data_IF_953201680793
#
_entry.id   IF_953201680793
#
_cell.length_a   1.000
_cell.length_b   1.000
_cell.length_c   1.000
_cell.angle_alpha   90.00
_cell.angle_beta   90.00
_cell.angle_gamma   90.00
#
_symmetry.space_group_name_H-M   'P 1'
#
loop_
_entity.id
_entity.type
_entity.pdbx_description
1 polymer ?
#
# COMPACT_ATOMS: atom_id res chain seq x y z
N UNK A 1 55.54 -5.71 -48.79
CA UNK A 1 54.48 -6.62 -47.81
C UNK A 1 53.10 -6.19 -48.37
N UNK A 2 52.49 -6.58 -48.83
CA UNK A 2 50.86 -6.47 -48.66
C UNK A 2 50.72 -6.88 -46.99
N UNK A 3 49.86 -5.08 -46.76
CA UNK A 3 49.49 -5.40 -44.91
C UNK A 3 48.16 -6.24 -44.87
N UNK A 4 48.69 -7.12 -44.30
CA UNK A 4 46.97 -8.24 -43.99
C UNK A 4 45.61 -7.39 -43.52
N UNK A 5 45.02 -7.02 -44.02
CA UNK A 5 43.62 -6.34 -43.63
C UNK A 5 42.93 -7.27 -43.27
N UNK A 6 42.00 -7.10 -42.23
CA UNK A 6 40.98 -8.17 -41.27
C UNK A 6 40.10 -6.86 -40.72
N UNK A 7 38.96 -7.59 -41.14
CA UNK A 7 37.59 -7.43 -40.93
C UNK A 7 36.77 -7.34 -39.41
N UNK A 8 37.03 -6.50 -38.70
CA UNK A 8 36.29 -5.81 -37.19
C UNK A 8 34.50 -6.99 -36.89
N UNK A 9 34.86 -7.71 -36.17
CA UNK A 9 33.10 -8.39 -36.42
C UNK A 9 32.55 -7.47 -36.20
N UNK A 10 32.26 -6.27 -35.25
CA UNK A 10 31.49 -5.60 -34.56
C UNK A 10 31.24 -4.47 -36.03
N UNK A 11 31.63 -3.61 -36.37
CA UNK A 11 31.61 -2.74 -37.14
C UNK A 11 31.66 -3.18 -38.93
N UNK A 12 32.29 -4.08 -38.84
CA UNK A 12 32.70 -4.57 -40.29
C UNK A 12 33.53 -3.92 -41.05
N UNK A 13 34.45 -3.02 -40.42
CA UNK A 13 34.98 -2.01 -41.20
C UNK A 13 36.82 -2.64 -41.30
N UNK A 14 37.31 -2.81 -42.29
CA UNK A 14 39.03 -3.05 -42.59
C UNK A 14 39.93 -2.23 -41.90
N UNK A 15 40.41 -3.58 -41.42
CA UNK A 15 41.67 -2.79 -40.17
C UNK A 15 42.70 -3.47 -40.75
N UNK A 16 44.10 -2.80 -40.20
CA UNK A 16 45.27 -3.39 -40.10
C UNK A 16 45.04 -4.67 -39.21
N UNK A 17 45.88 -5.85 -39.21
CA UNK A 17 46.23 -6.74 -37.99
C UNK A 17 46.20 -6.30 -36.87
N UNK A 18 47.43 -5.23 -36.64
CA UNK A 18 48.08 -4.70 -35.84
C UNK A 18 47.24 -4.01 -34.67
N UNK A 19 45.79 -3.56 -35.15
CA UNK A 19 44.96 -2.52 -34.68
C UNK A 19 43.81 -3.40 -34.86
N UNK A 20 43.57 -4.60 -34.83
CA UNK A 20 42.81 -5.66 -34.27
C UNK A 20 42.70 -6.12 -32.67
N UNK A 21 42.48 -6.47 -32.19
CA UNK A 21 42.43 -7.22 -30.30
C UNK A 21 41.40 -8.28 -30.60
N UNK A 22 41.94 -9.25 -30.26
CA UNK A 22 41.51 -10.66 -30.21
C UNK A 22 41.13 -11.12 -29.05
N UNK A 23 39.25 -11.11 -28.70
CA UNK A 23 38.79 -11.28 -27.61
C UNK A 23 37.49 -11.84 -27.99
N UNK A 24 37.25 -12.58 -27.08
CA UNK A 24 36.12 -13.91 -27.00
C UNK A 24 36.10 -14.41 -28.56
N UNK A 25 36.74 -14.86 -28.99
CA UNK A 25 36.02 -15.51 -30.41
C UNK A 25 36.23 -14.14 -31.65
N UNK A 26 36.36 -12.81 -30.98
CA UNK A 26 35.81 -11.75 -32.17
C UNK A 26 37.62 -11.13 -32.60
N UNK A 27 37.31 -10.64 -33.61
CA UNK A 27 38.59 -9.70 -33.28
C UNK A 27 37.66 -8.02 -33.78
N UNK A 28 38.60 -7.05 -32.95
CA UNK A 28 37.50 -6.01 -32.61
C UNK A 28 38.65 -4.91 -32.86
N UNK A 29 38.22 -3.96 -33.40
CA UNK A 29 39.07 -2.60 -33.26
C UNK A 29 39.07 -1.59 -32.09
N UNK A 30 39.58 -0.99 -31.84
CA UNK A 30 40.10 -0.05 -30.76
C UNK A 30 38.71 0.44 -30.23
N UNK A 31 37.92 0.80 -31.21
CA UNK A 31 36.24 1.58 -30.88
C UNK A 31 35.17 0.66 -30.83
N UNK A 32 35.39 -0.27 -31.08
CA UNK A 32 34.24 -1.26 -30.85
C UNK A 32 34.98 -2.08 -29.47
N UNK A 33 36.13 -2.25 -29.36
CA UNK A 33 36.41 -3.11 -28.28
C UNK A 33 36.11 -2.04 -26.76
N UNK A 34 36.62 -0.52 -27.04
CA UNK A 34 36.16 0.27 -26.06
C UNK A 34 34.29 0.56 -25.26
N UNK A 35 34.02 0.67 -26.93
CA UNK A 35 31.98 0.99 -26.77
C UNK A 35 31.21 -0.76 -26.16
N UNK A 36 31.62 -2.04 -26.49
CA UNK A 36 31.21 -3.29 -26.36
C UNK A 36 31.29 -4.03 -25.29
N UNK A 37 32.51 -3.16 -24.69
CA UNK A 37 33.30 -4.42 -23.47
C UNK A 37 33.67 -3.18 -22.23
N UNK A 38 33.59 -3.88 -20.98
CA UNK A 38 34.56 -2.89 -19.94
C UNK A 38 35.52 -4.16 -19.59
N UNK A 39 36.20 -3.14 -18.12
CA UNK A 39 37.12 -3.74 -17.81
C UNK A 39 36.68 -4.00 -16.31
N UNK A 40 36.42 -4.95 -16.20
CA UNK A 40 35.76 -5.29 -14.09
C UNK A 40 36.58 -4.58 -12.99
N UNK A 41 35.74 -4.23 -12.71
CA UNK A 41 36.62 -3.38 -11.28
C UNK A 41 37.32 -3.92 -10.41
N UNK A 42 36.55 -5.37 -10.11
CA UNK A 42 36.83 -6.27 -9.15
C UNK A 42 38.40 -7.19 -9.41
N UNK A 43 37.84 -8.17 -10.97
CA UNK A 43 38.69 -9.27 -11.62
C UNK A 43 40.16 -8.54 -12.32
N UNK A 44 39.89 -7.29 -12.67
CA UNK A 44 40.46 -6.65 -13.75
C UNK A 44 40.36 -7.00 -15.01
N UNK A 45 39.44 -8.23 -15.43
CA UNK A 45 39.50 -8.96 -16.36
C UNK A 45 38.56 -7.88 -17.38
N UNK A 46 38.20 -8.61 -19.15
CA UNK A 46 37.32 -7.84 -19.76
C UNK A 46 36.25 -9.09 -20.14
N UNK A 47 34.84 -7.95 -19.92
CA UNK A 47 33.86 -8.83 -20.33
C UNK A 47 33.26 -7.74 -21.50
N UNK A 48 32.05 -8.14 -22.04
CA UNK A 48 31.17 -7.99 -22.95
C UNK A 48 30.00 -7.15 -21.83
N UNK A 49 29.84 -5.51 -22.65
CA UNK A 49 28.97 -4.94 -21.60
C UNK A 49 27.34 -5.88 -21.05
N UNK A 50 26.83 -6.39 -21.51
CA UNK A 50 25.46 -7.50 -21.39
C UNK A 50 25.87 -8.26 -20.49
N UNK A 51 27.43 -8.24 -19.89
CA UNK A 51 27.77 -9.49 -18.76
C UNK A 51 28.01 -8.44 -17.30
N UNK A 52 27.66 -7.32 -17.68
CA UNK A 52 27.89 -6.31 -16.04
C UNK A 52 26.72 -6.66 -15.82
N UNK A 53 26.68 -7.09 -14.56
CA UNK A 53 25.98 -6.79 -12.56
C UNK A 53 25.58 -5.46 -12.28
N UNK A 54 26.88 -4.48 -12.37
CA UNK A 54 26.40 -3.23 -12.10
C UNK A 54 27.56 -2.47 -12.54
N UNK A 55 27.36 -1.78 -13.44
CA UNK A 55 28.19 -0.73 -14.16
C UNK A 55 29.60 -1.20 -14.41
N UNK A 56 30.98 -1.27 -14.01
CA UNK A 56 31.41 -1.51 -14.49
C UNK A 56 32.14 -3.54 -13.31
N UNK A 57 31.39 -3.72 -13.18
CA UNK A 57 31.21 -5.05 -12.23
C UNK A 57 30.62 -6.29 -13.09
N UNK A 58 31.42 -7.59 -13.38
CA UNK A 58 30.80 -8.47 -14.04
C UNK A 58 30.28 -9.12 -13.35
N UNK A 59 28.95 -10.39 -13.88
CA UNK A 59 28.59 -10.94 -13.05
C UNK A 59 28.87 -12.13 -11.88
N UNK A 60 30.53 -12.52 -12.14
CA UNK A 60 30.58 -13.50 -11.72
C UNK A 60 31.21 -12.85 -10.46
N UNK A 61 31.83 -11.74 -10.52
CA UNK A 61 32.35 -11.34 -9.01
C UNK A 61 31.32 -11.10 -8.31
N UNK A 62 29.99 -10.25 -9.05
CA UNK A 62 28.76 -9.82 -8.25
C UNK A 62 28.22 -11.10 -7.34
N UNK A 63 28.20 -12.31 -8.14
CA UNK A 63 27.32 -13.34 -7.67
C UNK A 63 28.65 -13.92 -6.38
N UNK A 64 29.71 -13.67 -6.41
CA UNK A 64 30.60 -14.28 -5.59
C UNK A 64 30.65 -13.19 -4.19
N UNK A 65 31.15 -12.07 -4.54
CA UNK A 65 31.82 -10.82 -3.48
C UNK A 65 31.07 -9.62 -3.68
N UNK A 66 29.66 -9.81 -3.93
CA UNK A 66 28.99 -8.37 -3.69
C UNK A 66 26.93 -8.94 -2.89
N UNK A 67 26.65 -7.87 -2.35
CA UNK A 67 25.19 -7.72 -1.82
C UNK A 67 24.82 -6.47 -2.10
N UNK A 68 23.20 -6.47 -2.21
CA UNK A 68 22.38 -4.87 -2.64
C UNK A 68 22.11 -4.96 -1.27
N UNK A 69 22.40 -3.50 -0.90
CA UNK A 69 21.85 -2.79 0.63
C UNK A 69 20.24 -2.58 0.14
N UNK A 70 20.10 -3.37 1.07
CA UNK A 70 18.71 -3.12 1.57
C UNK A 70 17.74 -1.69 1.42
N UNK A 71 18.67 -0.63 1.34
CA UNK A 71 17.67 0.48 1.77
C UNK A 71 17.71 1.38 0.24
N UNK A 72 18.80 1.18 0.27
CA UNK A 72 19.53 2.43 -0.67
C UNK A 72 19.46 1.07 -2.23
N UNK A 73 19.69 0.20 -2.44
CA UNK A 73 19.62 -0.70 -3.88
C UNK A 73 21.46 -0.37 -4.01
N UNK A 74 22.19 0.19 -3.55
CA UNK A 74 23.55 0.29 -3.47
C UNK A 74 24.48 -1.50 -3.83
N UNK A 75 24.95 -1.73 -4.53
CA UNK A 75 25.96 -2.47 -4.95
C UNK A 75 27.53 -2.45 -3.53
N UNK A 76 27.22 -3.29 -2.80
CA UNK A 76 28.26 -3.42 -1.59
C UNK A 76 28.99 -4.76 -2.03
N UNK A 77 30.41 -4.23 -1.25
CA UNK A 77 30.93 -5.93 -1.54
C UNK A 77 30.78 -6.38 0.38
N UNK A 78 30.54 -8.09 0.02
CA UNK A 78 30.51 -8.25 1.13
C UNK A 78 31.08 -7.83 2.65
N UNK A 79 32.40 -8.15 2.11
CA UNK A 79 33.14 -7.53 3.62
C UNK A 79 33.21 -6.11 4.32
N UNK A 80 31.91 -5.36 3.44
CA UNK A 80 31.34 -3.87 3.69
C UNK A 80 30.17 -3.80 4.14
N UNK A 81 29.56 -5.14 4.08
CA UNK A 81 27.76 -5.15 4.44
C UNK A 81 28.23 -5.08 6.12
N UNK A 82 26.67 -4.19 6.49
CA UNK A 82 26.07 -4.00 7.71
C UNK A 82 25.00 -4.95 7.98
N UNK A 83 25.01 -5.63 9.30
CA UNK A 83 24.10 -6.37 9.58
C UNK A 83 23.43 -5.91 11.14
N UNK A 84 22.56 -5.88 11.46
CA UNK A 84 21.67 -6.17 12.61
C UNK A 84 21.48 -6.80 13.13
N UNK A 85 22.36 -6.81 14.89
CA UNK A 85 22.90 -8.05 15.77
C UNK A 85 21.16 -8.86 16.08
N UNK A 86 20.08 -8.72 15.57
CA UNK A 86 19.04 -9.25 16.20
C UNK A 86 18.36 -10.13 15.19
N UNK A 87 18.74 -9.98 13.78
CA UNK A 87 18.51 -11.11 12.69
C UNK A 87 18.68 -12.42 13.03
N UNK A 88 18.34 -13.49 12.73
CA UNK A 88 18.48 -14.81 13.03
C UNK A 88 19.46 -15.21 11.91
N UNK A 89 19.52 -14.53 10.64
CA UNK A 89 20.30 -15.12 9.50
C UNK A 89 20.77 -14.19 9.16
N UNK A 90 21.34 -13.27 9.03
CA UNK A 90 22.02 -12.01 8.69
C UNK A 90 21.62 -11.83 6.67
N UNK A 91 20.27 -12.14 6.71
CA UNK A 91 19.67 -11.66 5.36
C UNK A 91 19.54 -10.37 5.09
N UNK A 92 19.68 -9.10 5.82
CA UNK A 92 19.28 -8.15 5.44
C UNK A 92 20.79 -6.84 5.14
N UNK A 93 21.47 -7.26 4.20
CA UNK A 93 22.85 -6.36 4.13
C UNK A 93 22.56 -4.73 4.10
N UNK A 94 23.12 -3.93 4.75
CA UNK A 94 23.05 -2.67 4.60
C UNK A 94 24.16 -2.28 4.39
N UNK A 95 24.45 -0.83 3.41
CA UNK A 95 25.68 -0.22 3.71
C UNK A 95 25.97 0.46 4.77
N UNK A 96 27.36 1.05 5.04
CA UNK A 96 27.06 1.87 6.65
C UNK A 96 26.60 3.24 6.61
N UNK A 97 26.00 3.66 5.55
CA UNK A 97 25.40 5.09 5.57
C UNK A 97 24.09 4.68 6.10
N UNK A 98 23.80 3.69 5.12
CA UNK A 98 22.53 3.23 5.78
C UNK A 98 21.89 2.62 6.88
N UNK A 99 23.25 1.68 7.47
CA UNK A 99 23.04 1.11 8.63
C UNK A 99 23.20 2.26 9.56
N UNK A 100 23.54 3.25 9.79
CA UNK A 100 23.63 4.12 10.98
C UNK A 100 22.33 4.71 10.87
N UNK A 101 21.56 4.70 9.81
CA UNK A 101 20.17 5.04 10.07
C UNK A 101 18.98 4.72 10.71
N UNK A 102 17.94 5.47 11.04
CA UNK A 102 16.76 4.67 11.95
C UNK A 102 16.14 3.65 10.99
N UNK A 103 15.70 3.00 11.61
CA UNK A 103 14.38 2.32 10.57
C UNK A 103 13.45 2.60 9.49
N UNK A 104 13.65 1.82 8.49
CA UNK A 104 11.95 2.44 7.41
C UNK A 104 10.88 1.91 7.87
N UNK A 105 10.88 0.94 8.41
CA UNK A 105 9.89 0.01 8.33
C UNK A 105 9.83 -1.07 10.43
N UNK A 106 9.12 0.43 10.79
CA UNK A 106 9.46 0.12 12.26
C UNK A 106 8.57 -1.02 12.68
N UNK A 107 8.99 -2.07 14.51
CA UNK A 107 8.03 -2.98 14.45
C UNK A 107 6.36 -2.43 14.79
N UNK A 108 6.18 -3.47 15.09
CA UNK A 108 4.64 -3.68 15.01
C UNK A 108 3.72 -2.66 16.06
N UNK A 109 4.95 -2.22 17.12
CA UNK A 109 4.11 -1.35 18.22
C UNK A 109 4.77 -0.24 18.08
N UNK A 110 4.74 0.38 16.84
CA UNK A 110 5.57 1.54 16.80
C UNK A 110 4.79 2.44 16.42
N UNK A 111 4.24 3.67 16.83
CA UNK A 111 2.99 4.62 16.98
C UNK A 111 3.87 5.79 17.36
N UNK A 112 3.63 6.59 16.31
CA UNK A 112 4.34 7.94 16.65
C UNK A 112 3.22 8.96 17.20
N UNK A 113 3.46 10.39 17.50
CA UNK A 113 2.08 10.93 18.27
C UNK A 113 1.81 11.66 16.73
N UNK A 114 0.50 11.91 16.68
CA UNK A 114 -0.50 11.82 15.53
C UNK A 114 -0.34 13.52 15.14
N UNK A 115 0.12 13.49 14.08
CA UNK A 115 0.19 14.94 12.93
C UNK A 115 -1.21 15.49 12.26
N UNK A 116 -2.25 15.74 12.51
CA UNK A 116 -3.63 15.84 12.11
C UNK A 116 -3.35 17.35 10.79
N UNK A 117 -4.07 16.59 9.61
CA UNK A 117 -3.16 17.10 8.51
C UNK A 117 -4.82 17.46 7.91
N UNK A 118 -5.15 19.19 7.76
CA UNK A 118 -6.29 19.11 6.91
C UNK A 118 -7.32 20.17 8.16
N UNK A 119 -8.03 21.08 7.38
CA UNK A 119 -9.19 21.70 8.59
C UNK A 119 -11.01 20.32 8.13
N UNK A 120 -11.04 20.49 9.53
CA UNK A 120 -12.11 19.59 9.09
C UNK A 120 -12.55 19.43 10.37
N UNK A 121 -14.35 18.82 10.65
CA UNK A 121 -14.63 18.25 11.52
C UNK A 121 -14.31 16.63 12.32
N UNK A 122 -13.66 15.82 11.04
CA UNK A 122 -13.53 14.15 11.18
C UNK A 122 -12.25 14.30 10.74
N UNK A 123 -11.24 14.13 10.80
CA UNK A 123 -10.00 12.56 10.61
C UNK A 123 -10.29 11.62 10.06
N UNK A 124 -9.52 11.11 8.91
CA UNK A 124 -9.36 9.83 8.93
C UNK A 124 -7.94 9.32 9.09
N UNK A 125 -7.37 8.06 9.69
CA UNK A 125 -6.41 7.39 9.79
C UNK A 125 -6.60 6.50 8.83
N UNK A 126 -5.21 5.84 7.81
CA UNK A 126 -5.28 4.92 7.13
C UNK A 126 -4.31 3.87 7.16
N UNK A 127 -4.79 2.58 7.67
CA UNK A 127 -3.86 1.52 7.34
C UNK A 127 -3.86 0.89 5.95
N UNK A 128 -3.24 0.84 5.36
CA UNK A 128 -3.07 0.15 4.07
C UNK A 128 -1.65 -1.19 4.13
N UNK A 129 -2.01 -2.61 4.10
CA UNK A 129 -1.83 -3.46 3.82
C UNK A 129 -0.97 -4.15 2.46
N UNK A 130 0.07 -3.72 2.35
CA UNK A 130 0.63 -4.88 1.17
C UNK A 130 1.55 -5.71 1.45
N UNK A 131 1.73 -6.84 0.54
CA UNK A 131 2.24 -8.13 0.58
C UNK A 131 2.67 -8.83 -0.58
N UNK A 132 3.44 -9.95 -1.08
CA UNK A 132 4.12 -10.71 -2.15
C UNK A 132 5.28 -9.30 -2.18
N UNK A 133 5.75 -8.74 -2.10
CA UNK A 133 6.72 -7.59 -2.59
C UNK A 133 8.19 -7.61 -1.65
N UNK A 134 7.73 -8.35 -0.53
CA UNK A 134 9.03 -8.48 0.73
C UNK A 134 9.07 -7.22 1.47
N UNK A 135 9.45 -7.63 3.02
CA UNK A 135 9.10 -6.60 3.87
C UNK A 135 10.52 -5.70 3.70
N UNK A 136 11.13 -5.09 2.76
CA UNK A 136 12.06 -4.40 1.65
C UNK A 136 11.91 -3.33 2.27
N UNK A 137 13.11 -2.89 2.91
CA UNK A 137 13.35 -1.33 3.23
C UNK A 137 13.46 -0.33 1.81
N UNK A 138 13.99 -0.75 0.97
CA UNK A 138 14.01 0.13 -0.19
C UNK A 138 12.88 0.54 -0.41
N UNK A 139 12.21 -0.87 -0.82
CA UNK A 139 10.81 -0.45 -1.51
C UNK A 139 10.24 -0.04 -0.46
N UNK A 140 10.01 0.33 0.53
CA UNK A 140 9.29 1.05 1.98
C UNK A 140 10.09 2.66 1.71
N UNK A 141 11.21 2.86 1.46
CA UNK A 141 11.54 4.29 1.44
C UNK A 141 11.27 5.24 0.42
N UNK A 142 10.99 3.78 -1.16
CA UNK A 142 10.58 4.57 -1.90
C UNK A 142 9.38 4.84 -1.99
N UNK A 143 8.53 4.12 -1.56
CA UNK A 143 6.56 4.62 -0.91
C UNK A 143 7.16 5.82 -0.13
N UNK A 144 7.80 6.18 0.84
CA UNK A 144 7.71 7.38 1.47
C UNK A 144 8.72 8.57 1.16
N UNK A 145 9.26 9.09 0.36
CA UNK A 145 10.09 9.55 -0.84
C UNK A 145 9.04 10.68 -1.33
N UNK A 146 7.82 9.46 -1.75
CA UNK A 146 6.82 10.40 -2.14
C UNK A 146 5.68 10.61 -1.45
N UNK A 147 5.40 10.30 -0.30
CA UNK A 147 4.11 10.35 0.74
C UNK A 147 5.11 11.63 1.46
N UNK A 148 5.74 11.64 1.91
CA UNK A 148 6.72 12.47 2.47
C UNK A 148 7.67 13.37 2.47
N UNK A 149 7.21 13.63 0.86
CA UNK A 149 8.10 14.86 0.16
C UNK A 149 8.68 15.89 0.66
N UNK A 150 7.02 16.46 1.17
CA UNK A 150 7.13 18.03 1.96
C UNK A 150 6.80 18.36 3.33
N UNK A 151 5.91 16.32 4.29
CA UNK A 151 5.82 16.85 5.28
C UNK A 151 5.30 15.30 5.54
N UNK A 152 5.84 14.92 7.05
CA UNK A 152 5.90 13.52 7.32
C UNK A 152 4.07 13.41 7.55
N UNK A 153 3.58 12.51 6.16
CA UNK A 153 2.50 11.83 6.19
C UNK A 153 1.85 11.05 6.45
N UNK A 154 3.11 9.92 6.20
CA UNK A 154 2.97 8.56 6.63
C UNK A 154 4.39 8.06 7.00
N UNK A 155 3.61 6.71 8.14
CA UNK A 155 4.96 5.62 8.18
C UNK A 155 4.52 4.31 7.70
N UNK A 156 5.68 3.36 7.86
CA UNK A 156 5.32 1.72 7.48
C UNK A 156 5.93 1.10 8.78
N UNK A 157 5.30 0.13 8.96
CA UNK A 157 5.69 -0.88 9.96
C UNK A 157 5.78 -2.29 9.69
N UNK A 158 6.50 -3.74 10.01
CA UNK A 158 5.89 -5.04 10.29
C UNK A 158 4.25 -4.83 10.84
N UNK A 159 3.55 -5.82 9.81
CA UNK A 159 2.40 -6.68 10.38
C UNK A 159 2.58 -8.45 10.15
N UNK A 160 2.28 -8.93 11.17
CA UNK A 160 3.01 -10.32 11.12
C UNK A 160 1.34 -11.04 10.50
N UNK A 161 0.68 -10.55 10.16
CA UNK A 161 -0.76 -11.09 9.11
C UNK A 161 -0.13 -10.97 7.62
N UNK A 162 0.30 -10.53 7.56
CA UNK A 162 0.87 -10.25 5.94
C UNK A 162 2.36 -11.87 5.81
N UNK A 163 2.21 -12.15 4.87
CA UNK A 163 3.25 -13.73 4.33
C UNK A 163 4.30 -12.81 4.06
N UNK A 164 4.65 -11.71 2.92
CA UNK A 164 5.41 -11.06 2.67
C UNK A 164 5.83 -9.52 2.37
N UNK A 165 5.30 -8.82 3.41
CA UNK A 165 5.50 -7.06 3.20
C UNK A 165 5.12 -6.51 4.37
N UNK A 166 4.70 -5.20 4.61
CA UNK A 166 4.62 -4.51 5.32
C UNK A 166 3.22 -3.09 4.97
N UNK A 167 3.07 -2.78 6.10
CA UNK A 167 1.63 -1.58 6.34
C UNK A 167 2.10 -0.27 6.24
N UNK A 168 1.65 0.46 5.49
CA UNK A 168 1.82 1.48 5.35
C UNK A 168 0.27 2.35 6.01
N UNK A 169 0.77 3.14 7.21
CA UNK A 169 0.06 3.90 8.07
C UNK A 169 0.21 5.26 7.68
N UNK A 170 -0.96 5.86 7.79
CA UNK A 170 -0.71 7.62 7.73
C UNK A 170 -1.34 8.15 9.01
N UNK A 171 -0.63 9.52 9.17
CA UNK A 171 -1.24 10.62 9.89
C UNK A 171 -2.50 10.77 10.21
N UNK A 172 -3.18 11.18 11.03
CA UNK A 172 -4.86 10.98 10.83
C UNK A 172 -4.90 12.82 9.81
N UNK A 173 -6.13 12.30 8.50
CA UNK A 173 -6.33 13.22 7.44
C UNK A 173 -7.59 13.34 7.53
N UNK A 174 -8.01 14.91 6.82
CA UNK A 174 -9.58 15.34 6.48
C UNK A 174 -9.57 14.26 5.16
N UNK A 175 -11.15 13.99 4.88
CA UNK A 175 -11.17 13.39 3.33
C UNK A 175 -10.90 14.22 2.39
N UNK A 176 -10.84 15.58 2.25
CA UNK A 176 -10.50 16.71 1.53
C UNK A 176 -8.82 16.52 0.80
N UNK A 177 -8.16 16.75 2.75
CA UNK A 177 -6.75 16.15 2.44
C UNK A 177 -6.18 15.31 1.80
N UNK A 178 -6.85 13.94 2.06
CA UNK A 178 -6.12 12.51 1.11
C UNK A 178 -6.81 12.98 -0.24
N UNK A 179 -7.70 13.60 -0.80
CA UNK A 179 -7.77 13.52 -2.15
C UNK A 179 -7.38 14.20 -2.93
N UNK A 180 -6.81 15.94 -2.37
CA UNK A 180 -6.32 16.60 -3.00
C UNK A 180 -4.66 16.92 -2.66
N UNK A 181 -4.62 16.53 -1.55
CA UNK A 181 -2.93 16.91 -0.46
C UNK A 181 -2.11 15.60 -0.94
N UNK A 182 -2.38 14.95 -0.79
CA UNK A 182 -2.36 13.40 -0.19
C UNK A 182 -1.68 12.76 -2.31
N UNK A 183 -0.51 12.29 -2.23
CA UNK A 183 -0.79 11.60 -3.40
C UNK A 183 -0.41 10.24 -4.04
N UNK A 184 -1.67 9.76 -3.16
CA UNK A 184 -2.17 8.50 -2.93
C UNK A 184 -1.48 7.80 -4.51
N UNK A 185 -2.20 8.52 -5.86
CA UNK A 185 -2.26 8.10 -7.13
C UNK A 185 -0.83 7.55 -7.40
N UNK A 186 0.18 8.11 -6.82
CA UNK A 186 2.08 8.19 -6.88
C UNK A 186 2.32 6.92 -6.18
N UNK A 187 1.70 7.05 -5.05
CA UNK A 187 1.95 6.44 -3.84
C UNK A 187 1.49 4.56 -4.36
N UNK A 188 0.32 4.13 -4.46
CA UNK A 188 -0.21 3.24 -5.25
C UNK A 188 0.42 2.75 -6.66
N UNK A 189 0.45 3.24 -8.00
CA UNK A 189 1.30 3.03 -9.20
C UNK A 189 3.05 2.63 -8.84
N UNK A 190 2.87 3.23 -7.00
CA UNK A 190 4.92 2.79 -7.43
C UNK A 190 4.77 1.49 -6.31
N UNK A 191 3.67 1.32 -5.25
CA UNK A 191 4.10 -0.03 -4.76
C UNK A 191 3.73 -1.42 -5.99
N UNK A 192 2.52 -0.77 -6.81
CA UNK A 192 2.65 -1.59 -7.70
C UNK A 192 3.89 -2.17 -8.53
N UNK A 193 4.12 -1.19 -8.94
CA UNK A 193 5.56 -0.91 -10.01
C UNK A 193 6.92 -1.77 -9.17
N UNK A 194 6.75 -1.97 -7.78
CA UNK A 194 7.45 -2.99 -7.07
C UNK A 194 6.85 -4.10 -6.96
N UNK A 195 6.01 -4.39 -7.42
CA UNK A 195 5.50 -5.31 -7.51
C UNK A 195 4.59 -6.21 -6.66
N UNK A 196 4.32 -5.12 -5.34
CA UNK A 196 3.31 -5.47 -4.53
C UNK A 196 1.56 -5.84 -4.80
N UNK A 197 1.69 -6.63 -4.11
CA UNK A 197 -0.10 -6.91 -4.09
C UNK A 197 -1.09 -6.55 -3.06
N UNK A 198 -2.18 -6.22 -3.27
CA UNK A 198 -2.98 -6.12 -2.10
C UNK A 198 -4.09 -6.62 -1.62
N UNK A 199 -4.97 -6.14 -3.23
CA UNK A 199 -6.20 -7.13 -3.71
C UNK A 199 -6.06 -8.77 -3.42
N UNK A 200 -5.29 -8.93 -4.18
CA UNK A 200 -5.11 -10.50 -4.96
C UNK A 200 -4.17 -11.11 -4.04
N UNK A 201 -3.15 -10.65 -2.72
CA UNK A 201 -2.57 -11.49 -1.68
C UNK A 201 -3.61 -12.07 -0.94
N UNK A 202 -4.66 -11.62 -0.98
CA UNK A 202 -5.87 -12.16 0.14
C UNK A 202 -6.07 -11.82 1.25
N UNK A 203 -4.43 -11.82 1.81
CA UNK A 203 -4.42 -11.33 3.27
C UNK A 203 -4.70 -9.84 3.31
N UNK A 204 -4.37 -9.21 2.74
CA UNK A 204 -4.19 -7.48 2.84
C UNK A 204 -5.64 -6.89 3.12
N UNK A 205 -5.73 -6.21 4.17
CA UNK A 205 -6.84 -5.27 4.30
C UNK A 205 -7.11 -3.70 3.93
N UNK A 206 -7.81 -2.94 3.99
CA UNK A 206 -7.69 -1.54 4.27
C UNK A 206 -8.23 -1.24 5.14
N UNK A 207 -8.06 -0.64 6.54
CA UNK A 207 -7.97 -0.20 7.82
C UNK A 207 -8.25 1.08 7.56
N UNK A 208 -9.39 2.16 8.22
CA UNK A 208 -9.95 3.23 8.30
C UNK A 208 -10.24 3.65 9.88
N UNK A 209 -9.62 4.45 10.13
CA UNK A 209 -9.46 4.85 11.75
C UNK A 209 -10.14 6.37 12.14
N UNK A 210 -11.41 6.70 13.06
CA UNK A 210 -12.25 7.80 13.01
C UNK A 210 -11.90 7.97 14.46
N UNK A 211 -11.53 9.23 14.15
CA UNK A 211 -11.40 9.68 16.01
C UNK A 211 -12.45 9.97 16.48
N UNK A 212 -12.89 9.29 17.93
CA UNK A 212 -13.99 9.48 18.70
C UNK A 212 -14.44 11.06 18.79
N UNK A 213 -13.41 11.89 19.14
CA UNK A 213 -13.94 13.39 19.11
C UNK A 213 -14.74 13.89 17.87
N UNK A 214 -14.86 13.28 16.45
CA UNK A 214 -15.58 14.22 15.90
C UNK A 214 -16.38 13.09 15.02
N UNK A 215 -17.28 12.60 16.33
CA UNK A 215 -18.26 11.81 16.64
C UNK A 215 -19.24 12.30 17.44
N UNK A 216 -18.66 13.28 18.42
CA UNK A 216 -19.72 13.97 19.43
C UNK A 216 -18.71 14.73 20.30
N UNK A 217 -19.21 15.56 20.69
CA UNK A 217 -18.65 16.87 21.62
C UNK A 217 -18.47 16.10 22.97
N UNK A 218 -19.14 15.03 23.34
CA UNK A 218 -18.74 14.32 24.85
C UNK A 218 -19.26 12.95 24.84
N UNK A 219 -18.60 12.19 26.10
CA UNK A 219 -19.09 10.82 25.41
C UNK A 219 -20.12 10.33 25.32
N UNK A 220 -20.95 10.58 25.36
CA UNK A 220 -22.69 10.24 25.84
C UNK A 220 -23.02 10.45 23.68
N UNK A 221 -22.63 11.31 23.64
CA UNK A 221 -22.72 12.05 21.93
C UNK A 221 -22.06 10.70 20.83
N UNK A 222 -20.69 10.52 21.19
CA UNK A 222 -19.64 9.44 20.76
C UNK A 222 -20.35 8.46 20.74
N UNK A 223 -20.78 7.86 21.77
CA UNK A 223 -21.25 6.62 22.35
C UNK A 223 -22.23 6.21 21.44
N UNK A 224 -23.31 7.41 21.35
CA UNK A 224 -24.70 7.46 20.48
C UNK A 224 -24.37 7.49 19.06
N UNK A 225 -23.66 7.78 18.55
CA UNK A 225 -22.71 7.85 17.44
C UNK A 225 -22.35 6.89 17.08
N UNK A 226 -21.67 6.38 17.61
CA UNK A 226 -20.75 5.01 17.50
C UNK A 226 -21.84 3.82 17.65
N UNK A 227 -22.85 3.65 18.69
CA UNK A 227 -24.22 3.14 17.82
C UNK A 227 -24.60 3.00 17.03
N UNK A 228 -25.03 4.27 16.55
CA UNK A 228 -25.89 4.37 14.88
C UNK A 228 -24.74 3.81 13.94
N UNK A 229 -23.66 3.73 13.76
CA UNK A 229 -22.34 3.21 13.17
C UNK A 229 -22.85 1.77 12.95
N UNK A 230 -22.29 1.04 14.16
CA UNK A 230 -22.33 -0.14 13.99
C UNK A 230 -23.85 -1.12 13.63
N UNK A 231 -24.68 -0.11 13.99
CA UNK A 231 -26.39 -0.41 13.31
C UNK A 231 -26.49 -0.18 11.80
N UNK A 232 -25.87 0.52 11.41
CA UNK A 232 -25.63 0.44 10.29
C UNK A 232 -25.10 -0.60 9.33
N UNK A 233 -23.66 -1.02 10.15
CA UNK A 233 -23.07 -2.19 9.60
C UNK A 233 -24.15 -3.18 9.85
N UNK A 234 -24.53 -3.66 10.69
CA UNK A 234 -25.66 -4.43 10.99
C UNK A 234 -26.65 -4.47 10.13
N UNK A 235 -27.44 -3.39 9.64
CA UNK A 235 -28.47 -3.13 9.15
C UNK A 235 -28.27 -3.53 7.50
N UNK A 236 -27.00 -2.97 6.91
CA UNK A 236 -26.33 -3.21 5.68
C UNK A 236 -25.62 -4.60 5.33
N UNK A 237 -25.23 -5.51 6.28
CA UNK A 237 -24.31 -6.00 5.94
C UNK A 237 -24.72 -6.54 4.86
N UNK A 238 -25.27 -6.79 3.70
CA UNK A 238 -24.57 -7.70 2.92
C UNK A 238 -24.83 -6.60 1.53
N UNK A 239 -24.68 -5.51 1.89
CA UNK A 239 -24.35 -4.24 1.10
C UNK A 239 -22.75 -4.04 1.35
N UNK A 240 -22.47 -3.66 2.58
CA UNK A 240 -21.19 -3.53 3.05
C UNK A 240 -20.19 -4.92 2.83
N UNK A 241 -20.67 -5.85 3.05
CA UNK A 241 -19.54 -6.96 2.70
C UNK A 241 -19.72 -6.98 1.12
N UNK A 242 -20.82 -6.52 0.48
CA UNK A 242 -20.38 -6.61 -1.17
C UNK A 242 -19.56 -5.28 -1.78
N UNK A 243 -19.49 -4.32 -0.54
CA UNK A 243 -18.65 -3.18 -0.85
C UNK A 243 -17.56 -3.48 -0.86
N UNK A 244 -17.15 -4.51 0.55
CA UNK A 244 -15.87 -4.55 1.04
C UNK A 244 -14.96 -5.46 0.32
N UNK A 245 -15.34 -6.21 -0.74
CA UNK A 245 -14.62 -6.98 -1.49
C UNK A 245 -14.48 -7.99 -1.01
N UNK A 246 -14.59 -8.39 0.42
CA UNK A 246 -14.14 -9.61 1.51
C UNK A 246 -15.41 -10.70 0.76
N UNK A 247 -14.73 -12.06 0.98
CA UNK A 247 -15.66 -13.21 1.08
C UNK A 247 -16.34 -13.41 2.20
N UNK A 248 -17.18 -14.11 2.82
CA UNK A 248 -17.79 -14.69 3.71
C UNK A 248 -16.38 -15.46 4.58
N UNK A 249 -15.85 -15.86 4.19
CA UNK A 249 -14.91 -16.77 5.09
C UNK A 249 -13.49 -15.96 5.63
N UNK A 250 -13.32 -14.91 4.11
CA UNK A 250 -12.65 -13.57 4.91
C UNK A 250 -13.21 -12.65 6.38
N UNK A 251 -14.05 -12.53 6.03
CA UNK A 251 -14.96 -12.02 7.26
C UNK A 251 -15.31 -12.82 8.63
N UNK A 252 -15.39 -13.28 8.45
CA UNK A 252 -15.20 -14.61 10.04
C UNK A 252 -13.47 -14.59 10.37
N UNK A 253 -12.83 -14.80 9.69
CA UNK A 253 -11.26 -14.51 10.17
C UNK A 253 -10.96 -13.42 10.71
N UNK A 254 -11.40 -12.46 9.60
CA UNK A 254 -10.59 -11.10 10.29
C UNK A 254 -11.18 -9.98 10.62
N UNK A 255 -12.52 -9.65 9.99
CA UNK A 255 -13.75 -8.92 10.09
C UNK A 255 -14.78 -9.02 10.46
N UNK A 256 -15.19 -9.92 11.48
CA UNK A 256 -16.41 -10.64 11.85
C UNK A 256 -17.17 -9.53 12.35
N UNK A 257 -18.52 -9.71 11.49
CA UNK A 257 -20.07 -8.74 12.14
C UNK A 257 -20.57 -9.53 13.97
N UNK A 258 -20.70 -8.16 14.54
CA UNK A 258 -21.16 -8.53 15.65
C UNK A 258 -22.64 -9.72 15.43
N UNK A 259 -23.42 -9.78 15.03
CA UNK A 259 -24.54 -10.68 14.40
C UNK A 259 -25.65 -9.92 16.04
N UNK A 260 -26.60 -11.11 15.82
CA UNK A 260 -27.93 -10.68 16.89
C UNK A 260 -29.00 -10.42 16.45
N UNK A 261 -29.92 -10.24 17.32
CA UNK A 261 -30.71 -9.11 16.87
C UNK A 261 -30.97 -7.99 16.84
N UNK A 262 -30.92 -7.06 15.88
CA UNK A 262 -30.72 -5.74 15.59
C UNK A 262 -32.28 -5.12 15.80
N UNK A 263 -31.93 -4.64 16.73
CA UNK A 263 -33.09 -4.21 17.59
C UNK A 263 -33.58 -2.53 17.23
N UNK A 264 -32.23 -1.67 17.31
CA UNK A 264 -31.67 -0.46 17.72
C UNK A 264 -30.43 -0.12 17.66
N UNK A 265 -30.22 1.03 17.81
CA UNK A 265 -28.45 1.49 17.34
C UNK A 265 -28.21 1.55 19.24
N UNK A 266 -28.55 1.45 20.28
CA UNK A 266 -28.16 1.19 21.63
C UNK A 266 -28.16 0.08 21.71
N UNK A 267 -28.86 -1.03 21.54
CA UNK A 267 -29.13 -2.41 21.64
C UNK A 267 -27.69 -3.55 20.94
N UNK A 268 -27.74 -2.85 19.60
CA UNK A 268 -26.78 -2.74 19.05
C UNK A 268 -24.99 -2.53 19.42
N UNK A 269 -24.92 -1.55 19.84
CA UNK A 269 -23.75 -1.19 20.84
C UNK A 269 -23.73 -1.99 21.59
N UNK A 270 -24.41 -2.04 23.02
CA UNK A 270 -24.83 -3.27 24.13
C UNK A 270 -24.32 -4.37 23.40
N UNK A 271 -24.68 -5.20 23.10
CA UNK A 271 -24.13 -6.46 22.47
C UNK A 271 -23.10 -6.22 21.71
N UNK A 272 -22.37 -5.30 21.26
CA UNK A 272 -21.18 -5.38 20.35
C UNK A 272 -20.48 -5.17 21.69
N UNK A 273 -20.26 -4.54 22.64
CA UNK A 273 -19.55 -4.92 23.74
C UNK A 273 -19.14 -5.29 24.76
N UNK A 274 -20.15 -6.28 24.64
CA UNK A 274 -20.56 -7.81 25.36
C UNK A 274 -20.11 -8.78 24.36
N UNK A 275 -19.98 -8.84 22.91
CA UNK A 275 -19.25 -10.15 22.41
C UNK A 275 -17.99 -10.29 22.63
N UNK A 276 -16.29 -10.09 22.59
CA UNK A 276 -15.54 -10.55 23.21
C UNK A 276 -14.97 -10.77 22.21
N UNK A 277 -15.29 -9.94 21.16
CA UNK A 277 -14.84 -10.57 19.31
C UNK A 277 -13.55 -9.85 19.38
N UNK A 278 -12.76 -9.07 20.46
CA UNK A 278 -11.57 -8.23 19.84
C UNK A 278 -11.09 -7.34 18.84
N UNK A 279 -10.31 -7.02 18.28
CA UNK A 279 -9.91 -6.09 17.08
C UNK A 279 -10.10 -7.05 15.80
N UNK A 280 -10.60 -8.16 16.07
CA UNK A 280 -11.29 -9.06 14.74
C UNK A 280 -12.85 -8.48 14.39
N UNK A 281 -13.04 -7.44 15.20
CA UNK A 281 -14.40 -7.17 14.57
C UNK A 281 -14.77 -6.58 12.83
N UNK A 282 -15.56 -5.95 12.41
CA UNK A 282 -16.14 -5.23 11.54
C UNK A 282 -15.85 -4.27 11.49
N UNK A 283 -16.18 -3.72 13.00
CA UNK A 283 -15.92 -1.91 13.64
C UNK A 283 -15.30 -2.13 14.84
N UNK A 284 -13.99 -2.38 15.22
CA UNK A 284 -13.51 -2.41 16.23
C UNK A 284 -13.43 -1.28 17.26
N UNK A 285 -13.68 -1.42 18.18
CA UNK A 285 -13.96 -0.37 18.88
C UNK A 285 -12.80 -0.34 20.27
N UNK A 286 -11.81 -1.30 19.91
CA UNK A 286 -10.84 -1.82 21.53
C UNK A 286 -9.58 -0.21 21.47
N UNK A 287 -9.51 0.42 20.32
CA UNK A 287 -9.16 1.47 20.49
C UNK A 287 -9.36 3.00 21.15
N UNK A 288 -8.69 3.24 22.32
CA UNK A 288 -9.49 4.99 22.92
C UNK A 288 -9.47 5.87 22.32
N UNK A 289 -8.74 5.76 21.47
CA UNK A 289 -9.16 7.66 20.72
C UNK A 289 -9.62 7.60 19.25
N UNK A 290 -9.91 6.46 18.36
CA UNK A 290 -10.81 5.94 17.67
C UNK A 290 -11.24 4.67 17.60
N UNK A 291 -12.58 4.51 16.50
CA UNK A 291 -13.42 3.58 15.95
C UNK A 291 -12.52 3.26 14.94
N UNK A 292 -12.55 1.84 14.63
CA UNK A 292 -11.61 1.25 13.10
C UNK A 292 -12.11 0.64 12.67
N UNK A 293 -13.30 0.65 11.03
CA UNK A 293 -13.49 0.28 10.17
C UNK A 293 -12.61 -1.11 9.51
N UNK A 294 -12.82 -2.39 9.73
CA UNK A 294 -11.67 -3.26 9.33
C UNK A 294 -12.18 -4.43 7.92
N UNK A 295 -13.24 -3.63 7.97
CA UNK A 295 -13.89 -5.11 6.98
C UNK A 295 -13.35 -5.11 5.51
N UNK A 296 -12.93 -3.87 5.32
CA UNK A 296 -12.26 -3.57 3.61
C UNK A 296 -11.38 -4.48 3.27
N UNK A 297 -11.10 -4.95 2.42
CA UNK A 297 -10.14 -5.59 1.59
C UNK A 297 -9.61 -4.79 0.71
N UNK A 298 -8.01 -4.96 0.96
CA UNK A 298 -6.74 -3.91 0.48
C UNK A 298 -7.17 -3.87 -0.67
N UNK A 299 -6.28 -2.29 -1.13
CA UNK A 299 -6.52 -2.24 -2.58
C UNK A 299 -5.49 -1.14 -2.81
N UNK A 300 -4.99 -1.39 -4.40
CA UNK A 300 -4.33 -0.63 -4.89
C UNK A 300 -4.62 0.50 -6.25
N UNK A 301 -6.04 -0.23 -6.25
CA UNK A 301 -6.61 0.84 -7.22
C UNK A 301 -7.08 2.12 -6.57
N UNK A 302 -6.51 3.58 -6.94
CA UNK A 302 -7.08 4.60 -6.48
C UNK A 302 -8.77 4.87 -6.14
N UNK A 303 -9.51 4.93 -7.07
CA UNK A 303 -10.65 5.07 -7.72
C UNK A 303 -11.68 4.33 -6.19
N UNK A 304 -11.01 2.94 -6.18
CA UNK A 304 -11.89 2.45 -5.06
C UNK A 304 -10.93 2.68 -3.81
N UNK A 305 -9.61 2.66 -3.69
CA UNK A 305 -9.31 3.39 -2.46
C UNK A 305 -10.28 4.35 -2.10
N UNK A 306 -10.13 5.66 -2.29
CA UNK A 306 -11.05 7.15 -2.23
C UNK A 306 -12.57 6.47 -2.51
N UNK A 307 -13.11 5.88 -2.78
CA UNK A 307 -13.95 5.16 -2.72
C UNK A 307 -14.69 4.32 -1.40
N UNK A 308 -13.94 4.17 -0.83
CA UNK A 308 -13.57 3.66 0.67
C UNK A 308 -13.41 4.59 1.44
N UNK A 309 -12.67 5.33 1.56
CA UNK A 309 -12.72 6.99 2.27
C UNK A 309 -13.91 7.37 2.36
N UNK A 310 -14.68 7.66 1.01
CA UNK A 310 -15.53 8.17 1.03
C UNK A 310 -17.02 7.59 1.54
N UNK A 311 -17.38 6.62 1.64
CA UNK A 311 -17.81 5.88 2.37
C UNK A 311 -17.69 5.44 4.05
N UNK A 312 -16.67 5.35 4.34
CA UNK A 312 -16.79 5.97 5.67
C UNK A 312 -17.28 7.16 6.14
N UNK A 313 -16.46 8.37 5.45
CA UNK A 313 -16.79 9.25 5.80
C UNK A 313 -18.16 9.73 5.27
N UNK A 314 -19.08 9.24 4.61
CA UNK A 314 -20.55 9.39 4.60
C UNK A 314 -21.29 8.61 5.48
N UNK A 315 -21.01 6.92 6.07
CA UNK A 315 -21.60 6.54 7.15
C UNK A 315 -21.64 7.41 8.57
N UNK A 316 -20.33 8.15 8.79
CA UNK A 316 -20.10 8.92 9.95
C UNK A 316 -20.74 10.11 9.89
N UNK A 317 -20.52 10.98 8.83
CA UNK A 317 -21.98 11.81 8.39
C UNK A 317 -23.64 11.52 8.82
N UNK A 318 -23.97 10.94 8.37
CA UNK A 318 -24.90 10.02 8.35
C UNK A 318 -25.43 9.57 9.37
N UNK A 319 -24.81 8.98 10.44
CA UNK A 319 -24.66 8.47 12.28
C UNK A 319 -24.66 9.91 12.72
N UNK A 320 -23.79 10.93 12.79
CA UNK A 320 -23.85 12.10 12.88
C UNK A 320 -25.25 12.93 13.09
N UNK A 321 -26.05 12.94 12.30
CA UNK A 321 -26.85 13.84 11.59
C UNK A 321 -28.29 13.39 11.83
N UNK A 322 -28.70 11.93 11.63
CA UNK A 322 -29.50 11.58 11.73
C UNK A 322 -30.05 10.98 13.48
N UNK A 323 -31.25 11.48 13.91
CA UNK A 323 -31.84 10.23 15.16
C UNK A 323 -31.70 8.90 15.19
N UNK A 324 -31.96 8.50 16.34
CA UNK A 324 -32.23 6.64 16.27
C UNK A 324 -33.69 6.35 15.43
N UNK A 325 -34.59 7.05 15.60
CA UNK A 325 -36.09 6.52 14.73
C UNK A 325 -35.43 6.69 13.02
N UNK A 326 -34.62 8.03 12.65
CA UNK A 326 -34.26 8.30 11.78
C UNK A 326 -33.20 6.65 10.77
N UNK A 327 -32.34 6.23 11.82
CA UNK A 327 -31.15 5.56 11.51
C UNK A 327 -32.18 4.04 11.29
N UNK A 328 -33.15 3.21 12.13
CA UNK A 328 -34.13 2.59 12.15
C UNK A 328 -34.57 2.75 10.92
N UNK A 329 -35.64 3.60 10.45
CA UNK A 329 -36.43 3.98 9.29
C UNK A 329 -35.41 4.03 7.68
N UNK A 330 -34.37 4.25 7.81
CA UNK A 330 -33.13 4.34 7.16
C UNK A 330 -33.18 3.31 5.72
N UNK A 331 -33.42 3.39 4.80
CA UNK A 331 -33.28 2.37 3.62
C UNK A 331 -31.68 2.50 3.51
N UNK A 332 -31.38 1.29 2.76
CA UNK A 332 -29.85 1.27 1.58
C UNK A 332 -30.51 2.33 0.37
N UNK A 333 -31.42 2.65 -0.45
CA UNK A 333 -32.00 3.81 -1.23
C UNK A 333 -31.62 5.38 -0.53
N UNK A 334 -32.35 5.31 0.82
CA UNK A 334 -32.39 6.53 1.24
C UNK A 334 -30.70 7.36 1.36
N UNK A 335 -30.43 6.05 1.82
CA UNK A 335 -28.58 6.33 2.10
C UNK A 335 -27.85 7.07 0.56
N UNK A 336 -28.02 5.73 -0.61
CA UNK A 336 -27.28 6.16 -1.64
C UNK A 336 -27.68 7.80 -2.20
N UNK A 337 -29.20 7.82 -2.43
CA UNK A 337 -29.67 9.08 -2.77
C UNK A 337 -29.19 10.44 -1.81
N UNK A 338 -28.74 10.25 -0.18
CA UNK A 338 -28.32 11.30 0.22
C UNK A 338 -26.54 11.23 -0.03
N UNK A 339 -26.18 10.75 -0.85
CA UNK A 339 -24.77 10.71 -1.68
C UNK A 339 -24.43 11.89 -2.28
N UNK A 340 -23.40 13.10 -1.45
CA UNK A 340 -23.28 14.22 -2.38
C UNK A 340 -22.71 13.68 -3.92
N UNK A 341 -22.83 14.49 -4.78
CA UNK A 341 -22.60 14.39 -6.85
C UNK A 341 -20.68 14.64 -6.26
N UNK A 342 -20.12 15.20 -5.91
CA UNK A 342 -18.23 15.39 -5.21
C UNK A 342 -18.38 14.48 -4.76
N UNK A 343 -18.83 12.98 -4.44
CA UNK A 343 -18.15 12.12 -4.35
C UNK A 343 -18.22 11.20 -5.05
N UNK A 344 -17.75 11.51 -6.39
CA UNK A 344 -17.64 10.64 -7.66
C UNK A 344 -17.28 9.30 -7.44
N UNK A 345 -15.82 9.37 -7.08
CA UNK A 345 -15.54 7.69 -6.71
C UNK A 345 -16.28 7.04 -6.13
N UNK A 346 -16.98 6.97 -5.26
CA UNK A 346 -17.98 6.42 -4.25
C UNK A 346 -19.63 6.27 -5.22
N UNK A 347 -19.80 6.84 -5.57
CA UNK A 347 -21.06 6.78 -6.70
C UNK A 347 -20.46 5.48 -7.33
N UNK A 348 -19.62 5.57 -8.36
CA UNK A 348 -18.92 5.04 -9.44
C UNK A 348 -19.00 3.48 -8.70
N UNK A 349 -18.40 3.49 -7.97
CA UNK A 349 -17.97 2.25 -7.55
C UNK A 349 -19.09 1.62 -6.80
N UNK A 350 -19.66 2.54 -6.23
CA UNK A 350 -21.62 1.35 -5.74
C UNK A 350 -21.99 1.49 -7.60
N UNK A 351 -21.89 1.80 -8.16
CA UNK A 351 -21.86 1.55 -9.64
C UNK A 351 -21.68 0.50 -9.91
N UNK A 352 -20.53 0.11 -9.92
CA UNK A 352 -19.80 -1.15 -10.59
C UNK A 352 -19.95 -2.30 -9.84
N UNK A 353 -20.15 -1.84 -8.26
CA UNK A 353 -20.92 -3.14 -6.92
C UNK A 353 -22.29 -3.27 -7.50
N UNK A 354 -22.78 -2.88 -8.46
CA UNK A 354 -24.57 -2.74 -8.59
C UNK A 354 -25.08 -1.96 -6.94
N UNK A 355 -24.91 -1.71 -6.27
CA UNK A 355 -25.31 -1.28 -4.89
C UNK A 355 -26.42 0.66 -5.31
N UNK A 356 -25.66 1.11 -6.09
CA UNK A 356 -25.97 2.22 -6.76
C UNK A 356 -27.71 2.36 -7.66
N UNK A 357 -28.85 1.99 -6.73
CA UNK A 357 -29.85 1.79 -6.89
C UNK A 357 -30.58 2.88 -7.57
N UNK A 358 -30.15 4.06 -7.97
CA UNK A 358 -31.07 5.42 -8.39
C UNK A 358 -30.54 5.32 -9.99
N UNK A 359 -30.02 4.72 -10.43
CA UNK A 359 -30.33 4.52 -12.22
C UNK A 359 -31.30 4.23 -12.57
N UNK A 360 -31.68 5.01 -13.67
CA UNK A 360 -33.52 5.04 -14.44
C UNK A 360 -33.27 2.87 -14.68
N UNK A 361 -33.79 1.94 -14.68
CA UNK A 361 -33.91 0.97 -15.04
C UNK A 361 -34.07 1.79 -16.68
N UNK A 362 -32.79 1.33 -17.79
CA UNK A 362 -33.05 1.80 -19.41
C UNK A 362 -34.05 0.40 -19.74
N UNK A 363 -35.26 0.49 -19.78
CA UNK A 363 -35.68 -0.04 -20.53
C UNK A 363 -35.02 -0.28 -21.91
N UNK A 364 -34.46 -1.48 -22.18
CA UNK A 364 -34.00 -2.04 -23.49
C UNK A 364 -35.59 -2.15 -24.12
N UNK A 365 -35.91 -1.81 -24.95
CA UNK A 365 -36.99 -1.63 -25.84
C UNK A 365 -36.66 -3.47 -26.63
N UNK A 366 -37.14 -4.49 -26.13
CA UNK A 366 -37.36 -5.33 -27.48
C UNK A 366 -37.72 -5.31 -28.70
N UNK A 367 -36.87 -5.03 -29.65
CA UNK A 367 -37.27 -4.93 -30.85
C UNK A 367 -37.37 -6.34 -31.43
#
# INVERSE_FOLDING_TARGET
MKEEKYTCDICHEEHDVSELTYFDESYLCEDCLRRETFICRDCGDRHWNDDSADGDLCQTCYDEDYVRCERCDAVIHYDDACYHEDEEYHDHPYCRDCFDMDEIIHDYYYKPEPIFYGDGPRYLGVELELDDGGENEFCASKLLDIANAQKEHMYIKHDGSLDDGFECVTHPMTLDYHINQMPWRAILNKAVAKGYLSHQAGTCGLHVHISRNALGANYEEQEATIAKILYFYEKFWNEILTFSRRTESQVEHWARRYGGRIINPKETLKHAKNSHMGRYAAVNLENEATIEMRIFRGTLKYSTFIATLQMVDEICKVAISLSDEFMQSLTWLDFVKGIPTEKSELINYLKEKRLYVNEPIRNEVEI
#
